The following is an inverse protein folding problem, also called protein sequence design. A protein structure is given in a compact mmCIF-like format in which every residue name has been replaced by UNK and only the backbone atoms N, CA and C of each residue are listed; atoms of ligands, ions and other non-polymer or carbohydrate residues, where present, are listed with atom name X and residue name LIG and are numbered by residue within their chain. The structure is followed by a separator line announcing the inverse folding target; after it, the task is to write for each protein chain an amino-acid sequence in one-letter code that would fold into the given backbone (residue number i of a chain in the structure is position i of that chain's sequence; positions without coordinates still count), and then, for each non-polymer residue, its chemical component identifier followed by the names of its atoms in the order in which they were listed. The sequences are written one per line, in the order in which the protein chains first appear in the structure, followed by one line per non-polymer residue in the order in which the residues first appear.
data_IF_481296410779
#
_entry.id   IF_481296410779
#
_cell.length_a   1.000
_cell.length_b   1.000
_cell.length_c   1.000
_cell.angle_alpha   90.00
_cell.angle_beta   90.00
_cell.angle_gamma   90.00
#
_symmetry.space_group_name_H-M   'P 1'
#
loop_
_entity.id
_entity.type
_entity.pdbx_description
1 polymer ?
#
# COMPACT_ATOMS: atom_id res chain seq x y z
N UNK A 1 -30.66 -7.82 1.31
CA UNK A 1 -29.27 -7.83 -0.06
C UNK A 1 -28.86 -6.54 -0.12
N UNK A 2 -26.89 -6.58 0.15
CA UNK A 2 -25.92 -6.41 0.02
C UNK A 2 -26.23 -4.92 -1.48
N UNK A 3 -26.11 -4.20 -1.36
CA UNK A 3 -26.11 -3.24 -2.29
C UNK A 3 -24.84 -2.92 -2.53
N UNK A 4 -24.56 -2.77 -4.06
CA UNK A 4 -23.19 -3.03 -4.48
C UNK A 4 -22.95 -1.25 -4.22
N UNK A 5 -21.39 -0.70 -4.00
CA UNK A 5 -21.47 0.29 -3.77
C UNK A 5 -21.30 1.03 -5.11
N UNK A 6 -21.86 2.25 -5.25
CA UNK A 6 -22.24 3.15 -6.69
C UNK A 6 -20.96 4.02 -7.02
N UNK A 7 -20.13 4.41 -6.01
CA UNK A 7 -19.15 5.62 -6.33
C UNK A 7 -18.08 5.06 -4.98
N UNK A 8 -16.99 6.07 -5.30
CA UNK A 8 -15.61 6.00 -4.39
C UNK A 8 -16.29 5.95 -3.02
N UNK A 9 -17.12 7.28 -2.85
CA UNK A 9 -17.14 7.99 -1.31
C UNK A 9 -18.15 6.36 -0.72
N UNK A 10 -19.22 5.90 -0.97
CA UNK A 10 -19.84 4.26 -0.91
C UNK A 10 -18.80 3.36 -0.50
N UNK A 11 -17.56 3.50 -1.01
CA UNK A 11 -16.64 2.15 -0.62
C UNK A 11 -16.07 2.65 0.29
N UNK A 12 -15.68 4.08 0.88
CA UNK A 12 -14.51 4.40 1.73
C UNK A 12 -15.46 4.43 3.13
N UNK A 13 -16.89 4.69 2.92
CA UNK A 13 -17.91 4.48 3.71
C UNK A 13 -17.95 3.12 4.69
N UNK A 14 -17.88 2.30 3.70
CA UNK A 14 -17.80 1.04 4.47
C UNK A 14 -16.53 0.24 4.79
N UNK A 15 -15.65 0.80 3.62
CA UNK A 15 -14.17 0.48 5.00
C UNK A 15 -14.00 1.05 6.09
N UNK A 16 -14.73 2.31 6.59
CA UNK A 16 -14.77 3.10 8.15
C UNK A 16 -15.64 2.59 8.81
N UNK A 17 -16.23 1.71 8.02
CA UNK A 17 -17.42 0.68 8.94
C UNK A 17 -16.12 -0.83 9.84
N UNK A 18 -15.30 -1.34 9.11
CA UNK A 18 -14.72 -2.55 9.49
C UNK A 18 -13.23 -1.37 10.24
N UNK A 19 -12.60 -3.17 11.00
CA UNK A 19 -11.25 -2.59 11.90
C UNK A 19 -10.14 -1.87 10.23
N UNK A 20 -9.58 -1.23 10.84
CA UNK A 20 -8.05 -0.94 9.98
C UNK A 20 -7.41 -2.25 9.80
N UNK A 21 -6.60 -2.16 8.90
CA UNK A 21 -5.79 -2.98 8.60
C UNK A 21 -4.38 -2.38 8.04
N UNK A 22 -3.69 -3.38 8.56
CA UNK A 22 -1.90 -2.76 8.48
C UNK A 22 -1.25 -3.11 7.44
N UNK A 23 -0.85 -1.93 7.23
CA UNK A 23 0.07 -1.64 6.17
C UNK A 23 1.30 -1.43 5.86
N UNK A 24 2.20 -1.89 5.32
CA UNK A 24 3.38 -2.04 5.02
C UNK A 24 3.46 -1.13 4.00
N UNK A 25 4.72 -0.11 4.47
CA UNK A 25 4.89 1.18 3.55
C UNK A 25 6.43 1.01 3.15
N UNK A 26 6.60 -0.12 1.86
CA UNK A 26 7.94 0.25 1.56
C UNK A 26 8.49 1.23 0.92
N UNK A 27 9.69 1.96 1.70
CA UNK A 27 9.87 3.31 0.88
C UNK A 27 9.48 4.08 1.48
N UNK A 28 8.94 4.63 2.81
CA UNK A 28 8.53 5.59 3.25
C UNK A 28 8.81 6.97 2.81
N UNK A 29 9.90 7.18 2.38
CA UNK A 29 10.38 8.59 2.30
C UNK A 29 9.99 9.40 1.45
N UNK A 30 8.92 9.25 1.17
CA UNK A 30 8.58 10.93 -0.10
C UNK A 30 6.89 11.32 0.58
N UNK A 31 7.04 12.78 0.51
CA UNK A 31 6.11 13.46 0.91
C UNK A 31 4.46 13.31 1.22
N UNK A 32 4.46 12.65 -0.41
CA UNK A 32 3.23 12.42 -0.96
C UNK A 32 2.42 11.55 0.17
N UNK A 33 3.57 10.38 0.17
CA UNK A 33 3.28 8.69 -0.10
C UNK A 33 2.61 9.22 1.85
N UNK A 34 3.09 10.29 2.93
CA UNK A 34 3.55 9.78 3.89
C UNK A 34 1.93 11.20 4.49
N UNK A 35 1.74 11.86 3.41
CA UNK A 35 0.74 12.61 3.51
C UNK A 35 -0.68 11.71 3.41
N UNK A 36 -0.74 10.64 2.50
CA UNK A 36 -1.68 9.99 2.49
C UNK A 36 -1.94 8.01 3.27
N UNK A 37 -0.56 8.22 3.68
CA UNK A 37 -0.88 7.51 4.94
C UNK A 37 -1.51 8.17 6.12
N UNK A 38 -1.51 9.53 6.67
CA UNK A 38 -1.98 9.90 7.66
C UNK A 38 -3.34 10.51 7.40
N UNK A 39 -3.41 11.04 5.92
CA UNK A 39 -4.62 10.78 5.91
C UNK A 39 -6.29 9.22 5.90
N UNK A 40 -5.31 8.12 5.40
CA UNK A 40 -5.73 7.01 5.79
C UNK A 40 -5.69 6.55 7.27
N UNK A 41 -5.03 6.91 7.80
CA UNK A 41 -4.89 6.57 9.50
C UNK A 41 -6.04 7.74 10.46
N UNK A 42 -5.97 8.50 9.96
CA UNK A 42 -6.85 9.71 10.37
C UNK A 42 -8.72 9.09 9.98
N UNK A 43 -8.85 8.69 8.67
CA UNK A 43 -10.29 8.14 8.20
C UNK A 43 -10.38 6.85 8.92
N UNK A 44 -9.72 6.40 9.88
CA UNK A 44 -9.45 4.89 10.32
C UNK A 44 -9.69 3.40 9.60
N UNK A 45 -8.76 4.14 8.37
CA UNK A 45 -8.80 3.15 7.05
C UNK A 45 -7.22 2.03 7.66
N UNK A 46 -6.44 2.47 8.32
CA UNK A 46 -5.28 1.71 7.66
C UNK A 46 -4.82 2.07 9.17
N UNK A 47 -3.89 1.17 9.74
CA UNK A 47 -2.66 1.12 10.34
C UNK A 47 -1.76 1.36 9.98
N UNK A 48 0.21 2.28 10.05
CA UNK A 48 1.16 1.99 8.76
C UNK A 48 1.63 1.80 10.05
N UNK A 49 3.18 0.62 9.32
CA UNK A 49 4.64 0.68 9.67
C UNK A 49 5.04 1.21 8.62
N UNK A 50 6.28 1.89 8.36
CA UNK A 50 6.92 2.35 7.68
C UNK A 50 8.57 1.91 7.96
N UNK A 51 8.81 1.68 6.50
CA UNK A 51 10.21 1.23 6.65
C UNK A 51 11.20 1.61 5.28
N UNK A 52 12.41 2.17 5.98
CA UNK A 52 13.16 2.57 5.14
C UNK A 52 13.69 3.16 5.81
N UNK A 53 14.83 4.53 5.34
CA UNK A 53 15.96 5.14 6.08
C UNK A 53 15.70 6.08 7.10
N UNK A 54 15.63 6.02 8.19
CA UNK A 54 14.65 6.91 9.66
C UNK A 54 14.97 8.19 8.88
N UNK A 55 16.36 8.83 9.32
CA UNK A 55 16.92 10.30 8.56
C UNK A 55 15.65 10.56 7.64
N UNK A 56 15.69 9.97 6.37
CA UNK A 56 14.70 10.38 5.40
C UNK A 56 12.94 10.65 5.68
N UNK A 57 12.75 9.46 6.02
CA UNK A 57 11.52 9.28 6.39
C UNK A 57 11.29 10.66 7.14
N UNK A 58 11.76 11.06 8.11
CA UNK A 58 11.73 11.54 8.98
C UNK A 58 11.46 12.91 8.35
N UNK A 59 12.91 13.45 7.63
CA UNK A 59 12.74 14.64 7.03
C UNK A 59 11.94 15.09 5.99
N UNK A 60 11.54 14.04 5.37
CA UNK A 60 10.28 14.16 4.51
C UNK A 60 8.92 14.32 4.86
N UNK A 61 8.70 13.94 6.33
CA UNK A 61 7.56 14.42 7.27
C UNK A 61 7.39 15.38 7.28
N UNK A 62 8.31 16.01 7.87
CA UNK A 62 8.64 17.17 8.59
C UNK A 62 8.48 18.27 7.57
N UNK A 63 9.11 18.07 6.46
CA UNK A 63 8.56 19.09 5.20
C UNK A 63 7.75 18.85 4.50
N UNK A 64 6.97 18.05 4.62
CA UNK A 64 5.62 17.40 4.35
C UNK A 64 3.98 18.26 5.12
N UNK A 65 5.18 18.81 6.83
CA UNK A 65 4.01 18.55 7.25
C UNK A 65 3.30 17.21 7.96
N UNK A 66 3.51 16.28 8.15
CA UNK A 66 3.03 15.04 8.72
C UNK A 66 3.96 14.81 9.99
N UNK A 67 3.37 14.21 11.27
CA UNK A 67 3.83 13.79 12.47
C UNK A 67 4.02 12.61 12.37
N UNK A 68 5.64 11.74 12.26
CA UNK A 68 6.03 10.69 12.02
C UNK A 68 6.52 10.44 13.72
N UNK A 69 6.61 8.94 14.48
CA UNK A 69 7.19 8.78 15.30
C UNK A 69 8.39 7.53 15.07
N UNK A 70 9.91 8.04 15.57
CA UNK A 70 10.63 7.08 15.34
C UNK A 70 10.18 5.50 15.56
N UNK A 71 9.35 5.23 17.01
CA UNK A 71 8.59 3.87 16.79
C UNK A 71 7.98 3.25 15.71
N UNK A 72 7.39 4.23 15.06
CA UNK A 72 6.98 3.69 13.80
C UNK A 72 7.24 3.10 12.51
N UNK A 73 8.78 3.15 12.79
CA UNK A 73 9.77 3.32 11.81
C UNK A 73 10.79 1.80 11.74
N UNK A 74 10.93 0.80 10.75
CA UNK A 74 11.43 -0.38 10.59
C UNK A 74 12.73 0.68 9.64
N UNK A 75 13.69 0.27 10.63
CA UNK A 75 14.89 1.06 10.20
C UNK A 75 15.77 0.14 9.11
N UNK A 76 15.78 0.15 7.58
CA UNK A 76 16.31 -0.34 6.57
C UNK A 76 16.61 0.35 5.28
N UNK A 77 17.83 0.64 5.37
CA UNK A 77 18.37 1.46 3.83
C UNK A 77 18.56 1.20 2.41
N UNK A 78 18.94 -0.17 2.69
CA UNK A 78 18.60 -0.89 1.26
C UNK A 78 17.28 -1.16 0.60
N UNK A 79 17.22 -0.38 -0.59
CA UNK A 79 15.74 -0.97 -1.10
C UNK A 79 15.14 -2.31 -1.40
N UNK A 80 16.39 -3.27 -1.85
CA UNK A 80 15.58 -4.96 -1.87
C UNK A 80 15.44 -5.61 -0.52
N UNK A 81 15.76 -5.16 0.60
CA UNK A 81 16.31 -5.55 1.87
C UNK A 81 14.62 -4.98 2.38
N UNK A 82 14.38 -3.65 2.15
CA UNK A 82 13.01 -2.79 2.71
C UNK A 82 11.69 -3.68 1.57
N UNK A 83 11.80 -4.10 0.48
CA UNK A 83 11.60 -4.78 -0.07
C UNK A 83 10.89 -6.31 0.09
N UNK A 84 11.91 -7.26 0.81
CA UNK A 84 11.63 -7.92 1.30
C UNK A 84 11.42 -7.92 3.30
N UNK A 85 11.68 -7.13 3.76
CA UNK A 85 11.06 -6.50 5.02
C UNK A 85 9.33 -6.69 4.95
N UNK A 86 8.87 -5.78 3.93
CA UNK A 86 7.50 -5.60 3.42
C UNK A 86 7.05 -7.14 2.94
N UNK A 87 7.62 -7.39 2.59
CA UNK A 87 6.72 -9.14 1.75
C UNK A 87 7.05 -9.86 3.46
N UNK A 88 7.85 -9.91 4.26
CA UNK A 88 8.20 -10.80 5.38
C UNK A 88 7.06 -10.27 6.35
N UNK A 89 6.77 -9.19 6.80
CA UNK A 89 5.33 -8.53 7.49
C UNK A 89 4.05 -9.33 7.10
N UNK A 90 3.90 -9.02 5.72
CA UNK A 90 2.84 -9.85 5.53
C UNK A 90 2.85 -11.19 5.52
N UNK A 91 4.02 -11.78 4.85
CA UNK A 91 4.08 -13.33 5.53
C UNK A 91 3.87 -13.53 7.25
N UNK A 92 4.21 -13.58 7.86
CA UNK A 92 4.17 -13.38 9.24
C UNK A 92 2.64 -12.67 9.67
N UNK A 93 2.25 -12.65 8.45
CA UNK A 93 0.46 -11.78 9.60
C UNK A 93 0.72 -10.51 10.72
N UNK A 94 2.37 -9.47 10.81
CA UNK A 94 1.92 -8.34 10.90
C UNK A 94 1.50 -7.59 10.69
N UNK A 95 1.43 -7.62 9.05
CA UNK A 95 0.84 -6.57 8.22
C UNK A 95 -0.26 -7.47 7.26
N UNK A 96 -1.00 -6.56 7.11
CA UNK A 96 -2.51 -7.13 5.60
C UNK A 96 -2.15 -6.98 4.38
N UNK A 97 -1.44 -5.60 4.36
CA UNK A 97 -0.94 -5.02 2.76
C UNK A 97 0.24 -4.41 2.63
N UNK A 98 0.95 -4.73 1.39
CA UNK A 98 1.98 -3.72 1.38
C UNK A 98 1.73 -2.30 0.45
N UNK A 99 2.16 -1.36 1.10
CA UNK A 99 1.89 0.05 -0.01
C UNK A 99 3.56 -0.01 -0.55
N UNK A 100 3.51 0.27 -1.86
CA UNK A 100 4.71 1.02 -2.61
C UNK A 100 5.06 2.11 -1.75
N UNK A 101 6.41 2.88 -1.80
CA UNK A 101 6.45 3.76 -1.48
C UNK A 101 7.58 4.62 -2.87
N UNK A 102 8.59 5.08 -2.35
CA UNK A 102 9.56 5.59 -3.40
C UNK A 102 10.82 4.55 -3.48
N UNK A 103 10.25 3.18 -4.23
CA UNK A 103 11.20 1.95 -4.61
C UNK A 103 10.52 2.03 -5.95
N UNK A 104 11.29 1.41 -6.52
CA UNK A 104 11.36 0.74 -8.35
C UNK A 104 10.32 -0.17 -8.21
N UNK A 105 9.55 -0.29 -9.04
CA UNK A 105 8.18 -1.18 -9.09
C UNK A 105 8.58 -2.49 -9.62
N UNK A 106 10.08 -2.84 -10.06
CA UNK A 106 10.55 -3.21 -10.48
C UNK A 106 11.43 -4.29 -9.53
N UNK A 107 11.81 -3.82 -8.42
CA UNK A 107 12.63 -4.12 -7.30
C UNK A 107 11.30 -4.77 -6.02
N UNK A 108 10.31 -3.96 -5.89
CA UNK A 108 9.25 -4.24 -5.06
C UNK A 108 8.81 -5.46 -5.71
N UNK A 109 8.21 -5.99 -6.91
CA UNK A 109 7.19 -6.60 -7.44
C UNK A 109 8.45 -7.98 -7.91
N UNK A 110 9.62 -7.26 -7.73
CA UNK A 110 10.74 -8.94 -7.77
C UNK A 110 10.29 -9.95 -6.35
N UNK A 111 10.32 -9.02 -5.10
CA UNK A 111 10.07 -9.74 -4.06
C UNK A 111 8.83 -10.23 -3.80
N UNK A 112 7.86 -9.38 -4.20
CA UNK A 112 6.17 -10.15 -4.13
C UNK A 112 6.22 -11.14 -4.48
N UNK A 113 6.71 -11.12 -6.19
CA UNK A 113 6.60 -12.30 -6.76
C UNK A 113 7.21 -13.42 -6.45
N UNK A 114 8.64 -13.33 -6.12
CA UNK A 114 9.69 -14.38 -5.43
C UNK A 114 8.75 -15.95 -5.21
N UNK A 115 8.60 -17.07 -5.46
CA UNK A 115 8.45 -18.21 -5.29
C UNK A 115 8.21 -18.36 -3.31
N UNK A 116 9.46 -18.05 -3.02
CA UNK A 116 9.71 -18.60 -1.54
C UNK A 116 9.23 -17.46 -0.55
N UNK A 117 8.28 -16.00 -1.03
CA UNK A 117 7.55 -15.15 -0.71
C UNK A 117 6.18 -15.47 0.07
N UNK A 118 6.07 -16.47 -0.74
CA UNK A 118 4.63 -17.02 -0.46
C UNK A 118 3.30 -16.81 -0.36
N UNK A 119 3.73 -14.92 -0.92
CA UNK A 119 2.30 -14.24 -1.31
C UNK A 119 1.84 -15.17 -2.59
N UNK A 120 2.33 -15.26 -3.66
CA UNK A 120 2.37 -15.71 -5.00
C UNK A 120 1.45 -17.26 -5.01
N UNK A 121 0.50 -17.39 -5.60
CA UNK A 121 -0.38 -18.51 -5.72
C UNK A 121 0.14 -19.42 -7.14
N UNK A 122 0.68 -20.27 -6.80
CA UNK A 122 1.41 -21.04 -8.01
C UNK A 122 0.29 -21.47 -8.88
N UNK A 123 0.89 -21.19 -10.06
CA UNK A 123 0.69 -21.09 -11.24
C UNK A 123 -0.50 -20.26 -11.75
N UNK A 124 -0.41 -18.90 -10.93
CA UNK A 124 -1.27 -17.96 -11.34
C UNK A 124 -0.68 -16.64 -11.19
N UNK A 125 -0.87 -15.82 -12.62
CA UNK A 125 0.03 -14.44 -12.44
C UNK A 125 -0.95 -13.23 -11.63
N UNK A 126 -0.39 -12.47 -11.74
CA UNK A 126 -0.39 -11.09 -11.11
C UNK A 126 -1.25 -10.31 -12.10
N UNK A 127 -2.34 -9.54 -11.96
CA UNK A 127 -2.63 -8.58 -12.72
C UNK A 127 -2.83 -7.23 -11.99
N UNK A 128 -3.13 -6.40 -12.27
CA UNK A 128 -3.68 -4.61 -11.75
C UNK A 128 -5.07 -4.45 -12.27
N UNK A 129 -5.88 -4.21 -11.35
CA UNK A 129 -6.74 -3.50 -11.73
C UNK A 129 -6.82 -2.33 -10.78
N UNK A 130 -7.82 -1.46 -12.04
CA UNK A 130 -8.27 0.22 -11.49
C UNK A 130 -9.48 0.06 -11.19
N UNK A 131 -9.95 0.82 -10.35
CA UNK A 131 -11.66 0.99 -9.88
C UNK A 131 -11.79 2.28 -10.15
N UNK A 132 -12.35 2.67 -11.43
CA UNK A 132 -12.59 4.18 -11.27
C UNK A 132 -13.75 4.43 -11.30
N UNK A 133 -14.41 5.65 -10.87
CA UNK A 133 -15.68 6.19 -10.63
C UNK A 133 -15.72 7.48 -11.97
N UNK A 134 -16.66 7.18 -12.67
CA UNK A 134 -16.45 8.09 -13.72
C UNK A 134 -18.02 9.20 -13.68
N UNK A 135 -17.92 10.39 -13.63
CA UNK A 135 -19.30 11.50 -13.55
C UNK A 135 -20.02 11.19 -13.99
N UNK A 136 -19.81 10.25 -15.62
CA UNK A 136 -21.21 10.71 -16.28
C UNK A 136 -21.14 8.92 -16.55
N UNK A 137 -20.88 7.87 -15.37
CA UNK A 137 -21.55 6.49 -15.70
C UNK A 137 -21.79 6.33 -14.13
N UNK A 138 -22.77 5.18 -14.37
CA UNK A 138 -23.66 5.22 -12.92
C UNK A 138 -23.29 4.61 -12.10
N UNK A 139 -22.14 3.54 -12.09
CA UNK A 139 -21.72 2.53 -11.18
C UNK A 139 -20.14 2.53 -11.54
N UNK A 140 -19.18 2.16 -10.39
CA UNK A 140 -17.48 2.00 -10.44
C UNK A 140 -17.56 0.74 -11.75
N UNK A 141 -16.25 1.33 -12.59
CA UNK A 141 -15.94 0.18 -13.11
C UNK A 141 -14.15 -0.26 -12.55
N UNK A 142 -14.44 -1.80 -13.13
CA UNK A 142 -12.84 -1.97 -12.96
C UNK A 142 -12.55 -2.06 -14.13
N UNK A 143 -10.93 -2.04 -14.19
CA UNK A 143 -10.01 -2.22 -15.69
C UNK A 143 -9.02 -2.90 -15.24
N UNK A 144 -8.90 -4.04 -16.04
CA UNK A 144 -7.48 -4.55 -15.85
C UNK A 144 -7.27 -5.11 -17.34
N UNK A 145 -6.17 -5.54 -17.17
CA UNK A 145 -4.80 -5.37 -17.00
C UNK A 145 -4.48 -3.85 -17.67
N UNK A 146 -3.79 -2.85 -16.62
CA UNK A 146 -3.32 -1.91 -17.41
C UNK A 146 -2.07 -1.26 -17.30
N UNK A 147 -1.13 -2.25 -16.32
CA UNK A 147 0.01 -2.28 -15.90
C UNK A 147 1.45 -2.91 -15.49
N UNK A 148 0.49 -4.09 -15.32
CA UNK A 148 1.74 -5.42 -15.10
C UNK A 148 1.87 -6.17 -16.56
N UNK A 149 0.93 -7.13 -16.87
CA UNK A 149 0.82 -8.01 -18.04
C UNK A 149 0.66 -7.52 -19.45
N UNK A 150 1.86 -7.40 -20.00
CA UNK A 150 2.62 -6.78 -21.36
C UNK A 150 2.51 -8.27 -22.38
N UNK A 151 1.19 -8.32 -23.27
CA UNK A 151 0.34 -8.85 -24.38
C UNK A 151 0.96 -10.49 -24.04
#
# INVERSE_FOLDING_TARGET
MTKFPENMDDLIMRAKGQPPIRVAVAAADQGLVLKTVQEATSLGLIEAVLIGNPDAILKSANDSGVKVSDSDIIAIDDQSMVAARAVELVKSGDADAVMKGRIHTDTLMRALLDSKSGLRRPDKRVSHVFIVDVPTYPKLLAVTDAAINIA
#
